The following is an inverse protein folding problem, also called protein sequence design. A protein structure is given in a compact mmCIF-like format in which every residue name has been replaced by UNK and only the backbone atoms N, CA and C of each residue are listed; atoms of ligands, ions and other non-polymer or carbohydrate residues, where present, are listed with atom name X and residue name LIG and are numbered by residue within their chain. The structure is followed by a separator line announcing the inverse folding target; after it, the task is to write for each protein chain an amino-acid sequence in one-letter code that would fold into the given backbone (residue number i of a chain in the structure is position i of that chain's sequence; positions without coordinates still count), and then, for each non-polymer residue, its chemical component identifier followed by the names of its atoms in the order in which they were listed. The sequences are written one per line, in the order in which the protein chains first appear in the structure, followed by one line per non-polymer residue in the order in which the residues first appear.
data_IF_657281846444
#
_entry.id   IF_657281846444
#
_cell.length_a   1.000
_cell.length_b   1.000
_cell.length_c   1.000
_cell.angle_alpha   90.00
_cell.angle_beta   90.00
_cell.angle_gamma   90.00
#
_symmetry.space_group_name_H-M   'P 1'
#
loop_
_entity.id
_entity.type
_entity.pdbx_description
1 polymer ?
#
# COMPACT_ATOMS: atom_id res chain seq x y z
N UNK A 1 -22.52 -14.27 18.52
CA UNK A 1 -20.95 -13.22 19.05
C UNK A 1 -20.49 -13.90 17.61
N UNK A 2 -20.88 -12.70 17.12
CA UNK A 2 -20.00 -12.72 15.72
C UNK A 2 -18.16 -12.10 15.56
N UNK A 3 -17.75 -13.43 15.49
CA UNK A 3 -16.14 -12.50 15.58
C UNK A 3 -15.81 -11.62 14.37
N UNK A 4 -15.40 -10.96 14.73
CA UNK A 4 -14.99 -9.49 14.07
C UNK A 4 -13.60 -10.16 12.76
N UNK A 5 -13.39 -10.50 11.73
CA UNK A 5 -12.29 -10.93 11.07
C UNK A 5 -11.46 -9.88 11.74
N UNK A 6 -10.30 -10.29 12.19
CA UNK A 6 -9.28 -9.58 12.56
C UNK A 6 -8.15 -9.64 11.18
N UNK A 7 -8.28 -8.53 11.47
CA UNK A 7 -6.89 -8.30 10.25
C UNK A 7 -5.22 -8.42 10.44
N UNK A 8 -4.94 -9.21 9.29
CA UNK A 8 -3.14 -9.33 9.34
C UNK A 8 -2.26 -8.25 9.89
N UNK A 9 -1.43 -8.13 11.12
CA UNK A 9 -0.72 -7.27 11.45
C UNK A 9 0.07 -6.64 10.51
N UNK A 10 0.51 -7.10 9.87
CA UNK A 10 1.37 -6.49 9.30
C UNK A 10 0.65 -5.88 7.86
N UNK A 11 -0.52 -6.12 7.43
CA UNK A 11 -1.72 -5.71 6.58
C UNK A 11 -1.98 -4.33 7.06
N UNK A 12 -2.25 -4.35 8.31
CA UNK A 12 -2.80 -3.46 9.45
C UNK A 12 -1.59 -2.11 9.27
N UNK A 13 -0.03 -2.53 9.77
CA UNK A 13 1.31 -1.77 9.42
C UNK A 13 1.37 -1.02 7.97
N UNK A 14 1.40 -1.95 6.93
CA UNK A 14 1.09 -1.58 5.76
C UNK A 14 0.45 -0.25 5.35
N UNK A 15 -0.73 -0.04 6.00
CA UNK A 15 -2.14 0.50 5.76
C UNK A 15 -1.46 1.67 6.58
N UNK A 16 -1.08 1.71 8.14
CA UNK A 16 -0.44 2.74 8.68
C UNK A 16 0.80 3.76 7.72
N UNK A 17 1.54 3.12 7.12
CA UNK A 17 2.79 3.56 6.89
C UNK A 17 2.38 4.07 5.12
N UNK A 18 1.48 3.82 4.58
CA UNK A 18 0.83 4.26 3.42
C UNK A 18 0.28 5.63 3.64
N UNK A 19 -0.90 5.44 4.36
CA UNK A 19 -1.44 6.34 4.68
C UNK A 19 -0.82 7.36 5.36
N UNK A 20 -0.55 7.35 6.47
CA UNK A 20 -0.27 7.98 7.56
C UNK A 20 1.08 8.79 7.83
N UNK A 21 2.17 7.43 8.18
CA UNK A 21 3.79 8.02 8.18
C UNK A 21 4.41 8.47 6.67
N UNK A 22 3.58 7.53 5.91
CA UNK A 22 4.23 7.90 4.21
C UNK A 22 5.82 7.40 4.11
N UNK A 23 5.82 6.08 5.06
CA UNK A 23 6.98 5.24 4.72
C UNK A 23 6.95 4.24 3.93
N UNK A 24 6.87 4.57 2.61
CA UNK A 24 6.86 3.45 1.52
C UNK A 24 8.06 2.51 1.26
N UNK A 25 9.31 2.98 2.36
CA UNK A 25 10.23 1.87 2.72
C UNK A 25 9.62 0.85 3.99
N UNK A 26 9.55 1.40 4.76
CA UNK A 26 8.77 0.47 5.38
C UNK A 26 7.36 -0.61 5.30
N UNK A 27 5.93 0.33 4.11
CA UNK A 27 5.73 -0.43 3.48
C UNK A 27 6.13 -1.50 2.60
N UNK A 28 7.37 -1.51 2.06
CA UNK A 28 8.18 -2.81 1.53
C UNK A 28 8.36 -3.69 2.31
N UNK A 29 8.86 -3.67 3.06
CA UNK A 29 9.55 -4.68 4.41
C UNK A 29 8.34 -5.37 5.28
N UNK A 30 7.02 -4.80 5.62
CA UNK A 30 6.16 -5.28 5.78
C UNK A 30 4.83 -6.36 4.67
N UNK A 31 4.69 -5.64 3.50
CA UNK A 31 4.29 -6.05 2.93
C UNK A 31 4.99 -7.50 1.84
N UNK A 32 6.19 -7.28 1.98
CA UNK A 32 6.85 -8.41 1.35
C UNK A 32 6.81 -9.63 2.29
N UNK A 33 7.01 -9.49 3.49
CA UNK A 33 6.77 -10.82 4.45
C UNK A 33 5.70 -11.67 4.56
N UNK A 34 4.46 -10.20 5.00
CA UNK A 34 3.10 -10.87 4.26
C UNK A 34 2.42 -11.14 3.34
N UNK A 35 3.25 -11.12 2.19
CA UNK A 35 2.92 -11.77 0.82
C UNK A 35 3.95 -12.84 0.56
N UNK A 36 5.04 -13.25 1.28
CA UNK A 36 5.80 -14.19 1.92
C UNK A 36 5.18 -15.15 2.51
N UNK A 37 4.62 -15.03 3.10
CA UNK A 37 3.63 -16.67 4.15
C UNK A 37 2.14 -16.51 3.33
N UNK A 38 1.58 -15.11 2.60
CA UNK A 38 -0.19 -15.45 2.33
C UNK A 38 0.38 -16.79 1.02
N UNK A 39 1.34 -17.14 0.41
CA UNK A 39 1.63 -18.23 -0.69
C UNK A 39 1.98 -17.20 -2.15
N UNK A 40 2.34 -16.03 -1.77
CA UNK A 40 2.16 -15.10 -3.13
C UNK A 40 1.03 -14.49 -3.88
N UNK A 41 0.14 -14.34 -2.90
CA UNK A 41 -0.95 -13.54 -3.49
C UNK A 41 -0.79 -12.39 -4.46
N UNK A 42 -1.26 -12.44 -5.57
CA UNK A 42 -1.31 -11.21 -6.82
C UNK A 42 -1.39 -9.68 -5.91
N UNK A 43 -2.52 -10.16 -5.05
CA UNK A 43 -3.18 -8.87 -4.57
C UNK A 43 -2.21 -7.99 -3.68
N UNK A 44 -1.64 -8.62 -2.92
CA UNK A 44 -0.41 -8.13 -1.69
C UNK A 44 0.79 -7.55 -2.86
N UNK A 45 1.11 -8.53 -4.10
CA UNK A 45 2.09 -7.62 -4.23
C UNK A 45 1.57 -6.73 -5.08
N UNK A 46 0.20 -6.45 -5.71
CA UNK A 46 -0.12 -5.80 -6.38
C UNK A 46 0.23 -4.02 -5.25
N UNK A 47 -0.48 -4.51 -4.26
CA UNK A 47 -0.65 -3.24 -3.18
C UNK A 47 1.03 -2.95 -3.18
N UNK A 48 2.00 -3.51 -3.07
CA UNK A 48 3.54 -3.53 -2.53
C UNK A 48 3.96 -2.55 -3.95
N UNK A 49 3.31 -3.17 -5.09
CA UNK A 49 3.99 -2.83 -6.31
C UNK A 49 3.64 -0.90 -6.30
N UNK A 50 2.50 -0.59 -5.60
CA UNK A 50 1.74 0.76 -5.90
C UNK A 50 2.75 1.45 -4.75
N UNK A 51 3.33 1.53 -3.33
CA UNK A 51 3.67 1.83 -2.46
C UNK A 51 5.46 2.03 -3.02
N UNK A 52 5.64 0.87 -3.45
CA UNK A 52 7.49 1.11 -4.34
C UNK A 52 7.79 2.25 -5.55
N UNK A 53 6.39 1.81 -5.88
CA UNK A 53 6.23 3.17 -7.43
C UNK A 53 6.38 4.90 -6.91
N UNK A 54 5.60 4.65 -5.81
CA UNK A 54 5.21 5.80 -5.21
C UNK A 54 6.77 6.32 -4.31
N UNK A 55 7.49 5.23 -3.95
CA UNK A 55 9.16 5.44 -3.24
C UNK A 55 9.81 6.53 -4.73
N UNK A 56 10.07 5.05 -6.14
CA UNK A 56 10.84 5.60 -6.69
C UNK A 56 10.25 7.36 -6.99
N UNK A 57 8.87 7.43 -7.70
CA UNK A 57 8.59 8.54 -7.99
C UNK A 57 9.64 9.92 -6.98
N UNK A 58 8.99 9.67 -5.50
CA UNK A 58 9.72 10.43 -4.59
C UNK A 58 11.11 11.28 -4.75
N UNK A 59 11.79 9.75 -5.55
CA UNK A 59 13.48 9.80 -5.41
C UNK A 59 13.60 9.66 -6.67
N UNK A 60 12.84 10.68 -7.24
CA UNK A 60 13.43 11.15 -9.35
C UNK A 60 13.41 9.94 -9.99
N UNK A 61 13.44 8.92 -9.62
CA UNK A 61 13.41 7.33 -10.41
C UNK A 61 11.88 6.93 -11.17
N UNK A 62 11.49 8.30 -12.33
CA UNK A 62 10.05 8.49 -12.99
C UNK A 62 10.17 6.57 -13.97
N UNK A 63 11.56 6.60 -14.42
CA UNK A 63 10.75 5.49 -15.42
C UNK A 63 11.00 3.55 -14.56
N UNK A 64 11.33 3.93 -12.87
CA UNK A 64 11.28 3.14 -12.11
C UNK A 64 9.46 2.64 -11.87
N UNK A 65 9.07 4.22 -11.40
CA UNK A 65 7.94 4.26 -10.91
C UNK A 65 6.99 3.68 -12.15
N UNK A 66 7.12 4.29 -13.31
CA UNK A 66 5.83 3.79 -14.55
C UNK A 66 5.81 2.18 -14.49
N UNK A 67 7.33 1.38 -13.85
CA UNK A 67 7.11 0.20 -14.33
C UNK A 67 6.20 -0.67 -13.41
N UNK A 68 6.70 -0.04 -12.25
CA UNK A 68 6.00 -0.75 -11.07
C UNK A 68 4.44 -0.34 -10.71
N UNK A 69 4.01 0.88 -11.02
CA UNK A 69 2.52 1.08 -11.41
C UNK A 69 1.95 0.36 -12.39
N UNK A 70 2.82 -0.06 -13.60
CA UNK A 70 2.27 -0.92 -14.87
C UNK A 70 2.14 -2.49 -14.49
N UNK A 71 3.03 -2.88 -13.53
CA UNK A 71 2.86 -4.12 -12.88
C UNK A 71 2.02 -4.06 -11.70
N UNK A 72 1.72 -3.50 -11.24
CA UNK A 72 0.35 -3.04 -10.43
C UNK A 72 -0.93 -3.27 -10.87
N UNK A 73 -0.83 -1.98 -11.85
CA UNK A 73 -2.31 -2.35 -12.70
C UNK A 73 -2.39 -3.85 -13.50
N UNK A 74 -1.54 -4.58 -13.52
CA UNK A 74 -1.66 -5.85 -14.17
C UNK A 74 -2.10 -6.81 -12.77
N UNK A 75 -2.40 -6.69 -11.75
CA UNK A 75 -2.32 -7.60 -10.61
C UNK A 75 -3.45 -6.99 -9.88
N UNK A 76 -4.12 -5.68 -9.71
CA UNK A 76 -5.41 -5.27 -9.48
C UNK A 76 -6.54 -4.95 -9.77
N UNK A 77 -6.25 -4.22 -11.43
CA UNK A 77 -7.41 -4.71 -12.22
C UNK A 77 -8.21 -5.95 -12.57
N UNK A 78 -9.89 -5.54 -12.49
CA UNK A 78 -10.29 -6.66 -12.63
C UNK A 78 -10.61 -7.56 -10.74
N UNK A 79 -10.26 -6.87 -10.15
CA UNK A 79 -10.35 -7.74 -8.45
C UNK A 79 -11.91 -7.07 -8.74
N UNK A 80 -12.50 -7.39 -7.39
CA UNK A 80 -13.87 -6.85 -6.36
C UNK A 80 -13.26 -5.15 -6.52
N UNK A 81 -14.11 -4.63 -6.19
CA UNK A 81 -14.36 -3.04 -5.68
C UNK A 81 -13.56 -2.38 -5.10
N UNK A 82 -14.35 -3.54 -3.92
CA UNK A 82 -13.71 -3.78 -2.11
C UNK A 82 -13.00 -4.85 -2.10
N UNK A 83 -12.76 -4.96 -1.45
CA UNK A 83 -11.32 -6.49 -0.72
C UNK A 83 -10.62 -5.83 0.06
N UNK A 84 -10.43 -6.91 1.59
CA UNK A 84 -9.52 -6.73 2.45
C UNK A 84 -9.97 -5.74 3.24
N UNK A 85 -11.26 -4.80 3.27
CA UNK A 85 -11.49 -3.71 3.87
C UNK A 85 -11.22 -2.25 3.50
N UNK A 86 -10.81 -2.39 2.15
CA UNK A 86 -10.31 -1.32 1.60
C UNK A 86 -11.41 -1.00 0.21
N UNK A 87 -11.33 0.21 -0.42
CA UNK A 87 -12.06 0.75 -1.75
C UNK A 87 -11.21 0.22 -2.46
N UNK A 88 -10.73 -0.60 -3.50
CA UNK A 88 -9.76 -0.98 -4.10
C UNK A 88 -10.14 -0.34 -5.59
N UNK A 89 -11.42 -0.22 -5.99
CA UNK A 89 -11.42 0.62 -6.78
C UNK A 89 -11.02 1.85 -7.32
N UNK A 90 -10.95 2.79 -6.41
CA UNK A 90 -10.83 3.87 -5.72
C UNK A 90 -9.14 3.88 -5.97
N UNK A 91 -8.58 3.05 -5.52
CA UNK A 91 -6.95 3.06 -5.41
C UNK A 91 -6.09 2.77 -7.00
N UNK A 92 -7.27 2.01 -7.54
CA UNK A 92 -6.79 1.34 -8.93
C UNK A 92 -6.78 2.70 -9.99
N UNK A 93 -8.12 3.66 -9.85
CA UNK A 93 -8.34 4.67 -10.42
C UNK A 93 -7.49 6.21 -10.41
N UNK A 94 -7.00 6.24 -8.57
CA UNK A 94 -5.85 7.09 -8.52
C UNK A 94 -4.68 6.88 -9.32
N UNK A 95 -4.14 5.31 -9.16
CA UNK A 95 -3.04 4.79 -9.94
C UNK A 95 -2.86 4.64 -11.07
N UNK A 96 -3.79 4.45 -11.87
CA UNK A 96 -4.01 5.18 -12.98
C UNK A 96 -3.91 6.25 -13.58
N UNK A 97 -4.52 7.35 -12.72
CA UNK A 97 -3.81 8.43 -13.30
C UNK A 97 -2.78 9.13 -12.69
N UNK A 98 -2.28 8.80 -12.11
CA UNK A 98 -0.73 8.82 -11.23
C UNK A 98 -0.41 8.18 -12.89
N UNK A 99 0.18 7.07 -13.04
CA UNK A 99 0.63 6.66 -14.00
C UNK A 99 0.42 7.34 -15.47
N UNK A 100 -0.95 7.76 -15.92
CA UNK A 100 -0.68 8.69 -17.06
C UNK A 100 0.02 9.92 -16.92
N UNK A 101 0.27 10.39 -15.67
CA UNK A 101 0.86 11.81 -15.54
C UNK A 101 2.66 11.14 -15.93
N UNK A 102 3.12 10.27 -14.68
CA UNK A 102 4.57 9.89 -15.08
C UNK A 102 4.80 9.62 -16.41
N UNK A 103 3.74 8.64 -17.20
CA UNK A 103 3.92 8.53 -18.19
C UNK A 103 4.38 10.04 -19.62
N UNK A 104 3.40 11.23 -18.48
CA UNK A 104 3.64 12.46 -19.39
C UNK A 104 4.90 13.69 -19.27
N UNK A 105 5.82 13.14 -17.71
CA UNK A 105 6.72 13.60 -17.26
C UNK A 105 7.66 14.54 -18.15
N UNK A 106 8.32 14.04 -19.58
CA UNK A 106 8.84 14.59 -20.37
C UNK A 106 8.16 15.98 -20.69
N UNK A 107 6.66 15.90 -21.02
CA UNK A 107 6.15 16.91 -21.52
C UNK A 107 5.63 17.70 -20.44
N UNK A 108 5.04 17.31 -19.72
CA UNK A 108 4.13 18.00 -18.76
C UNK A 108 4.58 17.30 -17.07
N UNK A 109 5.18 17.70 -16.39
CA UNK A 109 5.98 17.27 -15.67
C UNK A 109 4.89 17.89 -14.21
N UNK A 110 4.82 17.11 -13.18
CA UNK A 110 3.93 17.26 -11.93
C UNK A 110 4.74 16.61 -10.93
N UNK A 111 4.45 17.76 -9.69
CA UNK A 111 5.49 17.65 -8.50
C UNK A 111 4.77 16.19 -7.85
N UNK A 112 5.78 14.83 -7.45
CA UNK A 112 5.08 14.75 -6.49
C UNK A 112 4.06 14.43 -5.54
N UNK A 113 3.37 13.66 -5.21
CA UNK A 113 1.82 13.33 -4.33
C UNK A 113 1.81 11.93 -4.17
N UNK A 114 1.42 12.00 -2.49
CA UNK A 114 0.86 10.49 -1.85
C UNK A 114 -0.27 10.04 -1.98
N UNK A 115 -0.61 8.90 -2.46
CA UNK A 115 -1.61 8.23 -2.63
C UNK A 115 -2.48 8.04 -1.40
N UNK A 116 -4.05 7.87 -1.27
CA UNK A 116 -4.33 6.82 -0.28
C UNK A 116 -5.49 6.02 -0.49
N UNK A 117 -4.82 4.79 0.59
CA UNK A 117 -6.04 3.86 0.44
C UNK A 117 -7.06 4.35 1.26
N UNK A 118 -8.31 4.18 0.62
CA UNK A 118 -9.37 4.60 1.29
C UNK A 118 -9.52 3.17 1.86
N UNK A 119 -9.80 3.35 3.77
CA UNK A 119 -10.17 2.42 4.42
C UNK A 119 -11.63 2.38 4.46
N UNK A 120 -12.39 1.43 4.22
CA UNK A 120 -13.87 1.39 4.49
C UNK A 120 -14.67 0.50 5.40
N UNK A 121 -13.91 -0.68 6.09
CA UNK A 121 -14.17 -1.25 7.22
C UNK A 121 -13.80 -0.60 8.36
N UNK A 122 -14.46 -0.77 9.33
CA UNK A 122 -14.54 0.41 10.59
C UNK A 122 -13.35 -1.11 11.59
N UNK A 123 -13.23 -1.70 11.69
CA UNK A 123 -12.44 -2.64 12.12
C UNK A 123 -10.84 -2.11 11.96
N UNK A 124 -10.61 -2.28 10.49
CA UNK A 124 -9.14 -1.48 9.78
C UNK A 124 -8.88 -0.52 10.44
N UNK A 125 -10.45 0.29 10.15
CA UNK A 125 -9.89 1.78 10.91
C UNK A 125 -9.45 1.66 12.15
N UNK A 126 -10.38 1.25 12.71
CA UNK A 126 -10.17 0.83 15.04
C UNK A 126 -8.56 0.46 14.52
N UNK A 127 -8.06 -0.14 13.85
CA UNK A 127 -6.69 -1.01 14.11
C UNK A 127 -5.77 -0.42 13.54
N UNK A 128 -5.59 0.44 12.30
CA UNK A 128 -4.92 1.62 11.86
C UNK A 128 -4.84 3.10 13.18
N UNK A 129 -5.99 3.36 13.63
CA UNK A 129 -5.97 4.80 14.53
C UNK A 129 -5.27 3.60 15.84
N UNK A 130 -5.87 2.26 16.25
CA UNK A 130 -4.23 1.95 17.49
C UNK A 130 -2.73 2.41 16.87
N UNK A 131 -2.33 1.93 16.06
CA UNK A 131 -1.13 2.44 15.57
C UNK A 131 -0.91 3.92 15.58
N UNK A 132 -1.95 4.97 14.78
CA UNK A 132 -1.64 5.96 15.24
C UNK A 132 -1.34 6.41 16.39
N UNK A 133 -1.96 6.44 17.59
CA UNK A 133 -2.12 6.50 19.28
C UNK A 133 -0.67 5.90 19.78
N UNK A 134 -0.02 4.65 19.10
CA UNK A 134 1.15 4.08 19.88
C UNK A 134 2.28 3.48 18.35
N UNK A 135 2.57 4.46 17.40
CA UNK A 135 3.24 4.13 16.19
C UNK A 135 4.43 3.21 16.80
N UNK A 136 4.49 1.83 15.82
CA UNK A 136 5.59 0.81 15.59
C UNK A 136 6.93 1.87 15.60
N UNK A 137 7.34 1.25 16.60
CA UNK A 137 9.13 1.38 16.22
C UNK A 137 9.55 0.82 14.87
N UNK A 138 10.76 1.70 13.90
CA UNK A 138 11.24 1.30 12.90
C UNK A 138 12.39 0.49 13.40
N UNK A 139 12.24 -0.85 12.02
CA UNK A 139 13.24 -1.87 12.52
C UNK A 139 13.36 -2.80 13.66
N UNK A 140 12.26 -2.57 14.18
CA UNK A 140 11.97 -3.85 15.41
C UNK A 140 11.35 -4.17 15.20
N UNK A 141 11.91 -5.59 15.10
CA UNK A 141 10.88 -6.86 14.77
C UNK A 141 10.60 -7.39 16.57
N UNK A 142 9.04 -6.96 16.61
CA UNK A 142 8.54 -7.26 17.54
C UNK A 142 8.70 -8.47 18.16
N UNK A 143 9.63 -9.58 17.60
CA UNK A 143 9.83 -11.17 17.65
C UNK A 143 10.63 -11.31 18.64
N UNK A 144 10.65 -10.76 20.17
CA UNK A 144 11.85 -10.53 21.18
C UNK A 144 10.59 -11.00 22.17
N UNK A 145 9.32 -11.58 22.22
CA UNK A 145 8.92 -12.18 23.27
C UNK A 145 9.28 -13.62 23.31
N UNK A 146 9.86 -14.44 23.99
CA UNK A 146 10.18 -15.70 24.49
C UNK A 146 8.81 -16.60 24.87
#
# INVERSE_FOLDING_TARGET
MTERPEYDRLYVKFIYYFNVDRDYFECHEVMEELWLEEGRAPLYQGLLQVAVGLYHHRNGNVSGAIKLFTAAMEKLVGRPAEVMGIDLALLIADSQRYLQQLQRMADEPFAFYDLNIRVIDLILVEAVEALIANPPLPGVDEDEHG
#
